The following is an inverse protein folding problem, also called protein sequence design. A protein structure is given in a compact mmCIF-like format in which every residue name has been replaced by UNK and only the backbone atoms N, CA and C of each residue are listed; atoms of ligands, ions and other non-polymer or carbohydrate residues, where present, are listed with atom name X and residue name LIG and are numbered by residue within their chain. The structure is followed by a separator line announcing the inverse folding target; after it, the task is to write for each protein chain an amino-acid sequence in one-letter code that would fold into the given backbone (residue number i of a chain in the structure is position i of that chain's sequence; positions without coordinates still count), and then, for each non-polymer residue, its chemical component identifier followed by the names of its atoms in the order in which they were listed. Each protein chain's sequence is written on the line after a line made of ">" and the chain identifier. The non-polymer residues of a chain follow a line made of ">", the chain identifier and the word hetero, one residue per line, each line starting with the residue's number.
data_IF_916499237686
#
_entry.id   IF_916499237686
#
_cell.length_a   1.000
_cell.length_b   1.000
_cell.length_c   1.000
_cell.angle_alpha   90.00
_cell.angle_beta   90.00
_cell.angle_gamma   90.00
#
_symmetry.space_group_name_H-M   'P 1'
#
loop_
_entity.id
_entity.type
_entity.pdbx_description
1 polymer ?
#
# COMPACT_ATOMS: atom_id res chain seq x y z
N UNK A 1 4.28 -5.99 -22.07
CA UNK A 1 3.66 -5.25 -21.21
C UNK A 1 4.14 -3.92 -20.91
N UNK A 2 4.08 -2.47 -21.42
CA UNK A 2 4.76 -1.64 -20.20
C UNK A 2 5.04 -1.50 -18.87
N UNK A 3 6.77 -0.89 -18.32
CA UNK A 3 6.55 -1.07 -16.63
C UNK A 3 5.49 -0.62 -16.13
N UNK A 4 4.75 0.43 -16.51
CA UNK A 4 3.34 0.94 -16.08
C UNK A 4 2.36 -0.08 -15.76
N UNK A 5 2.27 -0.81 -16.41
CA UNK A 5 1.45 -2.32 -16.57
C UNK A 5 1.61 -2.41 -15.08
N UNK A 6 2.58 -3.00 -14.58
CA UNK A 6 2.88 -4.11 -13.62
C UNK A 6 2.81 -3.27 -11.90
N UNK A 7 2.81 -2.52 -12.05
CA UNK A 7 2.39 -1.64 -10.93
C UNK A 7 1.06 -1.22 -10.55
N UNK A 8 0.54 -0.99 -11.53
CA UNK A 8 -0.52 0.02 -11.59
C UNK A 8 -1.55 -0.10 -10.41
N UNK A 9 -1.63 -2.02 -10.15
CA UNK A 9 -2.60 -2.38 -8.99
C UNK A 9 -2.06 -1.51 -7.87
N UNK A 10 -1.09 -1.84 -7.84
CA UNK A 10 -0.07 -1.09 -6.16
C UNK A 10 -0.22 0.40 -6.08
N UNK A 11 -0.22 1.34 -7.53
CA UNK A 11 -0.17 2.36 -7.71
C UNK A 11 -1.47 2.82 -7.59
N UNK A 12 -2.84 2.78 -7.54
CA UNK A 12 -4.25 2.46 -7.39
C UNK A 12 -4.17 2.65 -5.93
N UNK A 13 -3.99 1.45 -5.06
CA UNK A 13 -4.00 1.55 -3.67
C UNK A 13 -3.36 2.52 -2.91
N UNK A 14 -2.32 2.75 -3.68
CA UNK A 14 -1.57 3.74 -2.58
C UNK A 14 -2.06 4.98 -2.85
N UNK A 15 -2.95 5.22 -4.23
CA UNK A 15 -3.65 6.18 -4.48
C UNK A 15 -4.55 6.52 -3.42
N UNK A 16 -5.66 5.07 -3.39
CA UNK A 16 -6.53 4.77 -2.42
C UNK A 16 -6.05 5.61 -0.53
N UNK A 17 -4.99 4.90 -0.45
CA UNK A 17 -4.18 5.33 0.77
C UNK A 17 -4.15 6.62 1.73
N UNK A 18 -3.85 7.44 0.33
CA UNK A 18 -3.14 8.72 -0.01
C UNK A 18 -4.35 9.84 0.80
N UNK A 19 -5.28 9.23 0.18
CA UNK A 19 -7.02 9.99 -0.18
C UNK A 19 -7.22 9.50 2.00
N UNK A 20 -7.01 8.32 2.04
CA UNK A 20 -7.62 7.59 3.14
C UNK A 20 -6.80 8.35 4.32
N UNK A 21 -5.12 8.89 4.33
CA UNK A 21 -4.64 9.40 5.25
C UNK A 21 -4.80 10.85 5.14
N UNK A 22 -5.60 11.52 4.09
CA UNK A 22 -5.69 13.14 3.99
C UNK A 22 -6.84 13.26 4.81
N UNK A 23 -7.81 12.51 4.52
CA UNK A 23 -9.69 12.75 5.12
C UNK A 23 -9.82 11.93 6.19
N UNK A 24 -9.01 11.15 6.78
CA UNK A 24 -9.01 11.06 8.33
C UNK A 24 -9.13 11.46 9.24
N UNK A 25 -10.22 12.05 10.69
CA UNK A 25 -9.21 12.34 12.06
C UNK A 25 -8.82 11.43 12.62
N UNK A 26 -8.53 10.52 12.32
CA UNK A 26 -8.55 9.57 13.42
C UNK A 26 -6.57 9.32 12.94
N UNK A 27 -5.54 9.92 13.75
CA UNK A 27 -4.76 10.06 13.80
C UNK A 27 -3.60 8.44 13.81
N UNK A 28 -3.76 7.97 14.49
CA UNK A 28 -3.74 6.74 14.68
C UNK A 28 -3.90 6.02 13.21
N UNK A 29 -4.98 5.64 13.08
CA UNK A 29 -5.46 5.25 11.46
C UNK A 29 -4.09 5.73 10.39
N UNK A 30 -4.25 7.48 10.69
CA UNK A 30 -3.44 7.79 9.63
C UNK A 30 -1.80 7.21 9.49
N UNK A 31 -1.23 7.50 11.04
CA UNK A 31 -0.09 6.88 11.00
C UNK A 31 0.29 5.23 10.82
N UNK A 32 -0.41 4.68 11.06
CA UNK A 32 -0.21 2.96 10.22
C UNK A 32 0.11 3.18 8.87
N UNK A 33 -1.42 3.75 8.27
CA UNK A 33 -1.42 3.47 6.82
C UNK A 33 -0.05 4.47 6.31
N UNK A 34 0.41 4.98 6.45
CA UNK A 34 1.66 5.99 6.15
C UNK A 34 2.67 5.06 6.24
N UNK A 35 3.27 4.51 7.84
CA UNK A 35 4.06 3.52 8.07
C UNK A 35 3.76 2.50 7.46
N UNK A 36 2.62 1.72 6.99
CA UNK A 36 2.43 0.47 5.74
C UNK A 36 3.05 1.17 4.39
N UNK A 37 2.99 2.14 3.64
CA UNK A 37 2.72 2.19 2.19
C UNK A 37 3.76 3.28 2.05
N UNK A 38 4.38 3.87 2.86
CA UNK A 38 5.59 5.08 2.52
C UNK A 38 6.85 4.47 1.96
N UNK A 39 7.09 3.24 1.99
CA UNK A 39 8.27 2.64 1.34
C UNK A 39 7.98 2.27 0.10
N UNK A 40 6.65 2.31 -0.51
CA UNK A 40 5.90 1.90 -2.08
C UNK A 40 6.85 2.66 -3.00
N UNK A 41 6.81 3.47 -2.73
CA UNK A 41 7.76 4.38 -4.22
C UNK A 41 9.32 3.93 -4.12
N UNK A 42 9.96 4.10 -2.78
CA UNK A 42 11.37 3.54 -3.09
C UNK A 42 11.10 2.31 -3.60
N UNK A 43 10.64 0.98 -3.40
CA UNK A 43 10.42 0.06 -3.94
C UNK A 43 9.94 -0.44 -5.13
N UNK A 44 9.02 0.52 -5.82
CA UNK A 44 8.75 0.30 -7.06
C UNK A 44 10.74 1.17 -7.63
N UNK A 45 11.09 2.08 -7.60
CA UNK A 45 11.75 2.71 -7.84
C UNK A 45 13.49 1.67 -7.73
N UNK A 46 12.98 0.79 -7.06
CA UNK A 46 14.03 -0.05 -7.21
C UNK A 46 13.88 -1.36 -7.56
N UNK A 47 13.22 -1.37 -8.69
CA UNK A 47 12.66 -2.24 -9.83
C UNK A 47 12.03 -3.67 -8.83
N UNK A 48 11.60 -3.73 -7.57
CA UNK A 48 10.87 -4.76 -6.81
C UNK A 48 9.68 -5.52 -7.32
N UNK A 49 9.44 -6.64 -7.77
CA UNK A 49 8.52 -7.24 -8.77
C UNK A 49 7.19 -6.70 -7.93
N UNK A 50 6.13 -6.75 -8.27
CA UNK A 50 4.80 -6.29 -7.90
C UNK A 50 4.80 -7.65 -6.27
N UNK A 51 4.80 -8.62 -6.66
CA UNK A 51 4.79 -9.83 -5.15
C UNK A 51 5.44 -9.57 -4.06
N UNK A 52 7.26 -9.19 -4.26
CA UNK A 52 7.94 -8.87 -3.22
C UNK A 52 7.44 -7.41 -2.47
N UNK A 53 6.76 -6.59 -3.38
CA UNK A 53 5.89 -5.31 -2.82
C UNK A 53 4.67 -5.55 -2.37
N UNK A 54 3.93 -6.49 -2.72
CA UNK A 54 2.86 -7.30 -1.66
C UNK A 54 3.21 -7.73 -0.06
N UNK A 55 3.87 -8.25 -0.78
CA UNK A 55 4.64 -9.22 0.36
C UNK A 55 4.82 -7.86 1.61
N UNK A 56 5.83 -7.01 0.92
CA UNK A 56 6.61 -6.52 2.25
C UNK A 56 5.14 -5.31 2.91
N UNK A 57 4.07 -5.01 1.99
CA UNK A 57 3.18 -4.18 2.67
C UNK A 57 1.74 -4.90 3.77
N UNK A 58 2.14 -5.96 3.45
CA UNK A 58 0.92 -7.08 4.21
C UNK A 58 1.64 -7.78 5.77
N UNK A 59 3.31 -7.83 5.29
CA UNK A 59 4.42 -7.62 6.38
C UNK A 59 4.21 -6.31 7.47
N UNK A 60 4.28 -5.24 6.78
CA UNK A 60 3.98 -3.89 8.05
C UNK A 60 2.98 -4.18 8.27
N UNK A 61 1.54 -4.65 7.44
CA UNK A 61 0.08 -4.47 8.12
C UNK A 61 0.17 -5.81 9.09
N UNK A 62 0.55 -6.68 9.26
CA UNK A 62 0.78 -8.02 10.36
C UNK A 62 1.17 -7.52 11.62
N UNK A 63 2.12 -6.42 11.16
CA UNK A 63 3.22 -5.63 12.28
C UNK A 63 2.26 -4.89 13.42
N UNK A 64 1.22 -4.06 12.28
CA UNK A 64 0.54 -3.61 13.22
C UNK A 64 -1.02 -3.45 13.24
N UNK A 65 -1.18 -4.87 12.76
CA UNK A 65 -2.67 -5.54 13.40
C UNK A 65 -3.81 -5.02 12.35
N UNK A 66 -3.17 -4.73 11.23
CA UNK A 66 -4.07 -3.81 10.05
C UNK A 66 -4.18 -4.84 8.82
N UNK A 67 -3.52 -5.81 9.32
CA UNK A 67 -3.71 -6.75 7.96
C UNK A 67 -5.13 -7.09 6.70
N UNK A 68 -6.19 -7.14 7.74
CA UNK A 68 -7.66 -7.45 7.21
C UNK A 68 -8.05 -6.40 6.53
N UNK A 69 -7.80 -5.09 6.66
CA UNK A 69 -8.06 -3.40 6.36
C UNK A 69 -7.13 -3.13 4.91
N UNK A 70 -5.98 -3.75 4.89
CA UNK A 70 -5.07 -3.72 3.41
C UNK A 70 -5.21 -4.79 2.85
N UNK A 71 -5.94 -6.19 3.17
CA UNK A 71 -6.23 -6.76 2.34
C UNK A 71 -7.60 -6.65 1.37
N UNK A 72 -8.56 -5.45 2.41
CA UNK A 72 -9.65 -4.99 1.64
C UNK A 72 -9.41 -3.96 0.75
N UNK A 73 -8.21 -2.96 0.57
CA UNK A 73 -7.59 -2.32 -0.23
C UNK A 73 -7.18 -3.02 -1.35
N UNK A 74 -6.44 -3.62 -0.93
CA UNK A 74 -5.92 -4.59 -2.20
C UNK A 74 -7.16 -5.16 -3.25
N UNK A 75 -8.07 -5.88 -2.68
CA UNK A 75 -9.04 -6.53 -3.38
C UNK A 75 -9.74 -5.29 -4.14
N UNK A 76 -10.28 -4.27 -3.43
CA UNK A 76 -10.97 -2.91 -4.03
C UNK A 76 -10.07 -2.50 -5.77
N UNK A 77 -9.05 -2.95 -5.55
CA UNK A 77 -7.94 -1.56 -6.26
C UNK A 77 -7.91 -2.61 -7.73
N UNK A 78 -8.57 -3.91 -7.59
CA UNK A 78 -8.37 -5.43 -8.82
C UNK A 78 -9.28 -5.03 -10.15
#
# INVERSE_FOLDING_TARGET
>A
MSETSEYIHILKVLGVVLVEIRGTENLKKARILADIFHNVPALISSEKTHDEIIAEIMRRAEMQNAKEVIEKYLEAAT
#
